data_IF_958968839306
#
_entry.id   IF_958968839306
#
_cell.length_a   1.000
_cell.length_b   1.000
_cell.length_c   1.000
_cell.angle_alpha   90.00
_cell.angle_beta   90.00
_cell.angle_gamma   90.00
#
_symmetry.space_group_name_H-M   'P 1'
#
loop_
_entity.id
_entity.type
_entity.pdbx_description
1 polymer ?
#
# COMPACT_ATOMS: atom_id res chain seq x y z
N UNK A 1 3.09 17.83 9.91
CA UNK A 1 3.26 16.48 10.36
C UNK A 1 2.23 16.32 9.58
N UNK A 2 1.59 15.26 9.09
CA UNK A 2 0.66 15.06 7.96
C UNK A 2 -0.68 13.97 9.42
N UNK A 3 -1.71 14.24 9.12
CA UNK A 3 -2.73 13.82 10.55
C UNK A 3 -2.52 12.40 10.86
N UNK A 4 -2.49 11.57 9.80
CA UNK A 4 -1.97 10.39 9.89
C UNK A 4 -0.80 10.04 10.45
N UNK A 5 0.03 10.83 10.75
CA UNK A 5 1.33 10.48 11.41
C UNK A 5 1.05 11.22 12.80
N UNK A 6 -0.04 11.58 13.23
CA UNK A 6 -0.45 11.87 14.90
C UNK A 6 -1.50 10.74 15.26
N UNK A 7 -2.35 10.46 14.42
CA UNK A 7 -3.76 9.46 14.96
C UNK A 7 -3.29 8.25 15.19
N UNK A 8 -2.65 7.65 14.02
CA UNK A 8 -2.34 6.09 13.69
C UNK A 8 -0.96 6.05 13.26
N UNK A 9 0.06 6.73 13.35
CA UNK A 9 1.33 6.53 12.76
C UNK A 9 1.76 5.40 11.66
N UNK A 10 1.11 5.02 11.11
CA UNK A 10 1.62 3.89 10.12
C UNK A 10 2.57 3.72 9.32
N UNK A 11 3.06 2.56 8.92
CA UNK A 11 4.29 2.49 8.21
C UNK A 11 4.07 2.48 6.77
N UNK A 12 2.81 2.00 6.57
CA UNK A 12 2.79 2.03 4.71
C UNK A 12 1.18 3.15 4.59
N UNK A 13 1.47 3.40 3.31
CA UNK A 13 0.15 4.32 3.34
C UNK A 13 -0.42 3.83 1.69
N UNK A 14 -1.85 4.00 1.58
CA UNK A 14 -2.56 3.28 0.58
C UNK A 14 -3.15 4.69 -0.60
N UNK A 15 -2.56 5.35 -1.42
CA UNK A 15 -3.58 5.69 -2.10
C UNK A 15 -4.46 5.28 -3.16
N UNK A 16 -5.71 5.90 -3.65
CA UNK A 16 -6.74 5.58 -4.23
C UNK A 16 -7.35 6.44 -4.61
N UNK A 17 -8.12 6.58 -5.73
CA UNK A 17 -8.93 8.01 -6.33
C UNK A 17 -10.28 7.59 -6.50
N UNK A 18 -11.02 8.65 -6.43
CA UNK A 18 -12.23 8.68 -6.08
C UNK A 18 -12.71 7.62 -6.88
N UNK A 19 -12.54 7.52 -8.34
CA UNK A 19 -13.63 6.71 -9.07
C UNK A 19 -13.02 4.83 -9.11
N UNK A 20 -12.26 4.71 -8.24
CA UNK A 20 -11.08 3.44 -8.18
C UNK A 20 -11.50 2.98 -6.49
N UNK A 21 -11.82 1.37 -6.87
CA UNK A 21 -12.18 0.49 -5.82
C UNK A 21 -11.35 -0.50 -6.25
N UNK A 22 -11.44 -1.29 -4.88
CA UNK A 22 -10.59 -2.47 -4.80
C UNK A 22 -11.48 -3.76 -4.91
N UNK A 23 -11.17 -4.12 -5.92
CA UNK A 23 -12.36 -5.60 -6.40
C UNK A 23 -11.73 -6.66 -4.85
N UNK A 24 -10.44 -7.00 -5.79
CA UNK A 24 -10.09 -8.39 -4.61
C UNK A 24 -9.62 -7.64 -3.41
N UNK A 25 -9.83 -8.29 -2.62
CA UNK A 25 -9.20 -7.96 -0.55
C UNK A 25 -7.66 -8.31 -0.61
N UNK A 26 -7.61 -9.12 -1.36
CA UNK A 26 -6.19 -10.38 -1.02
C UNK A 26 -5.09 -9.15 -2.19
N UNK A 27 -5.18 -8.04 -2.79
CA UNK A 27 -4.31 -7.36 -3.56
C UNK A 27 -3.76 -6.42 -2.30
N UNK A 28 -3.84 -6.11 -1.34
CA UNK A 28 -3.61 -5.25 -0.28
C UNK A 28 -2.62 -6.10 0.64
N UNK A 29 -2.76 -7.67 0.43
CA UNK A 29 -1.88 -8.74 1.21
C UNK A 29 -0.90 -8.86 0.33
N UNK A 30 -1.19 -8.93 -0.68
CA UNK A 30 0.18 -9.21 -1.95
C UNK A 30 0.91 -8.26 -1.67
N UNK A 31 0.86 -6.65 -1.94
CA UNK A 31 1.41 -5.69 -1.46
C UNK A 31 2.00 -5.61 -0.29
N UNK A 32 1.81 -6.09 0.72
CA UNK A 32 2.22 -6.40 1.64
C UNK A 32 3.12 -7.19 2.23
N UNK A 33 3.11 -8.55 1.10
CA UNK A 33 4.05 -9.36 0.89
C UNK A 33 5.23 -8.91 0.18
N UNK A 34 5.11 -7.82 -0.97
CA UNK A 34 6.28 -7.41 -1.94
C UNK A 34 6.75 -6.31 -0.85
N UNK A 35 6.13 -5.41 0.09
CA UNK A 35 6.62 -5.06 1.00
C UNK A 35 7.46 -5.29 1.99
N UNK A 36 7.29 -6.11 3.04
CA UNK A 36 7.83 -6.97 3.75
C UNK A 36 8.82 -8.25 3.22
N UNK A 37 8.68 -8.62 2.48
CA UNK A 37 9.07 -10.02 1.93
C UNK A 37 10.78 -9.98 1.44
N UNK A 38 11.16 -9.04 1.47
CA UNK A 38 12.79 -9.07 1.02
C UNK A 38 13.50 -8.77 2.67
N UNK A 39 14.75 -9.27 2.67
CA UNK A 39 15.75 -9.24 3.26
C UNK A 39 16.05 -7.47 3.53
N UNK A 40 16.03 -6.70 2.53
CA UNK A 40 16.18 -5.42 2.88
C UNK A 40 14.43 -4.69 2.20
N UNK A 41 13.45 -4.77 3.05
CA UNK A 41 12.38 -3.70 3.39
C UNK A 41 12.71 -2.72 2.52
N UNK A 42 13.67 -1.62 2.63
CA UNK A 42 14.02 -0.54 2.14
C UNK A 42 14.33 -0.53 1.13
N UNK A 43 13.98 -1.18 -0.52
CA UNK A 43 14.62 -1.27 -1.13
C UNK A 43 13.52 -0.93 -2.46
N UNK A 44 12.47 -1.34 -1.94
CA UNK A 44 11.09 -1.00 -2.73
C UNK A 44 10.31 0.56 -1.56
N UNK A 45 10.27 1.50 -2.90
CA UNK A 45 9.83 2.91 -2.38
C UNK A 45 7.83 3.00 -2.28
N UNK A 46 7.13 1.85 -3.68
CA UNK A 46 6.00 1.69 -3.44
C UNK A 46 5.25 0.58 -4.52
N UNK A 47 4.68 0.06 -4.48
CA UNK A 47 3.84 -1.48 -5.30
C UNK A 47 2.54 -0.40 -5.84
N UNK A 48 2.80 -0.86 -7.30
CA UNK A 48 0.96 -0.29 -7.97
C UNK A 48 0.70 -1.53 -8.01
N UNK A 49 -0.63 -1.46 -7.82
CA UNK A 49 -1.50 -2.56 -8.74
C UNK A 49 -2.10 -2.31 -9.65
N UNK A 50 -2.32 -2.72 -10.65
CA UNK A 50 -2.95 -2.10 -12.09
C UNK A 50 -4.27 -2.93 -11.74
N UNK A 51 -5.34 -2.17 -12.09
CA UNK A 51 -6.83 -2.08 -12.55
C UNK A 51 -6.72 -2.82 -14.00
N UNK A 52 -7.26 -3.82 -14.03
CA UNK A 52 -7.87 -4.22 -15.00
C UNK A 52 -9.21 -3.69 -14.98
N UNK A 53 -9.59 -2.41 -16.04
CA UNK A 53 -10.33 -1.91 -16.57
C UNK A 53 -11.46 -2.85 -17.22
#
# INVERSE_FOLDING_TARGET
>A
TRVSGVMTSEPFMLNLDCDMFVDNPKTLYHALCLLLGFESEAQIGFVRAVSTD
#
